data_IF_727690279983
#
_entry.id   IF_727690279983
#
_cell.length_a   1.000
_cell.length_b   1.000
_cell.length_c   1.000
_cell.angle_alpha   90.00
_cell.angle_beta   90.00
_cell.angle_gamma   90.00
#
_symmetry.space_group_name_H-M   'P 1'
#
loop_
_entity.id
_entity.type
_entity.pdbx_description
1 polymer ?
#
# COMPACT_ATOMS: atom_id res chain seq x y z
N UNK A 1 -68.50 -19.06 -13.22
CA UNK A 1 -67.55 -17.90 -12.64
C UNK A 1 -68.49 -16.94 -11.53
N UNK A 2 -68.46 -17.23 -10.16
CA UNK A 2 -67.17 -17.43 -9.71
C UNK A 2 -67.02 -16.28 -8.63
N UNK A 3 -68.10 -16.62 -7.58
CA UNK A 3 -67.70 -15.58 -6.15
C UNK A 3 -67.11 -13.96 -6.35
N UNK A 4 -67.94 -13.27 -5.70
CA UNK A 4 -68.80 -13.27 -4.12
C UNK A 4 -67.79 -12.87 -3.41
N UNK A 5 -68.23 -11.69 -3.03
CA UNK A 5 -68.21 -10.98 -1.56
C UNK A 5 -67.58 -9.48 -1.00
N UNK A 6 -68.57 -8.54 -0.59
CA UNK A 6 -68.91 -7.52 -0.05
C UNK A 6 -68.14 -7.47 1.16
N UNK A 7 -66.98 -6.28 1.14
CA UNK A 7 -67.64 -5.64 2.80
C UNK A 7 -67.12 -3.95 2.72
N UNK A 8 -68.13 -3.36 3.69
CA UNK A 8 -68.29 -1.91 3.48
C UNK A 8 -67.13 -1.10 4.92
N UNK A 9 -66.93 -0.24 4.40
CA UNK A 9 -66.42 1.05 5.59
C UNK A 9 -66.87 0.80 6.81
N UNK A 10 -65.32 1.57 7.30
CA UNK A 10 -65.13 2.35 8.79
C UNK A 10 -64.40 3.66 8.36
N UNK A 11 -64.42 4.77 8.55
CA UNK A 11 -63.78 5.91 8.83
C UNK A 11 -63.36 5.55 10.77
N UNK A 12 -62.28 6.41 11.00
CA UNK A 12 -61.69 6.51 12.50
C UNK A 12 -60.26 7.03 12.25
N UNK A 13 -60.21 8.19 13.10
CA UNK A 13 -58.90 8.94 13.22
C UNK A 13 -58.57 8.64 14.64
N UNK A 14 -57.18 9.39 14.80
CA UNK A 14 -56.38 9.20 16.49
C UNK A 14 -55.55 8.20 16.58
N UNK A 15 -54.08 7.98 16.78
CA UNK A 15 -53.66 8.47 18.21
C UNK A 15 -52.21 8.42 18.20
N UNK A 16 -51.79 9.30 18.92
CA UNK A 16 -50.27 9.56 19.12
C UNK A 16 -49.98 8.17 20.37
N UNK A 17 -48.75 7.70 20.59
CA UNK A 17 -48.16 7.26 21.53
C UNK A 17 -48.31 5.52 21.60
N UNK A 18 -47.62 5.11 21.25
CA UNK A 18 -47.17 3.38 21.05
C UNK A 18 -45.68 3.19 21.63
N UNK A 19 -45.54 2.96 22.70
CA UNK A 19 -44.33 1.95 23.32
C UNK A 19 -44.28 1.20 22.81
N UNK A 20 -43.78 0.19 21.86
CA UNK A 20 -43.53 -0.87 21.29
C UNK A 20 -41.84 -1.48 21.88
N UNK A 21 -41.80 -2.06 22.55
CA UNK A 21 -40.41 -2.80 22.95
C UNK A 21 -40.16 -3.48 21.89
N UNK A 22 -39.39 -2.92 21.12
CA UNK A 22 -38.52 -4.06 20.58
C UNK A 22 -37.74 -4.93 20.70
N UNK A 23 -37.84 -5.99 21.65
CA UNK A 23 -37.21 -6.99 22.29
C UNK A 23 -37.22 -7.86 21.08
N UNK A 24 -36.16 -7.78 19.84
CA UNK A 24 -35.62 -8.54 19.15
C UNK A 24 -34.42 -8.38 18.93
N UNK A 25 -32.99 -9.44 20.01
CA UNK A 25 -32.06 -9.52 19.78
C UNK A 25 -31.65 -10.43 18.62
N UNK A 26 -31.99 -9.48 17.13
CA UNK A 26 -31.21 -10.40 15.58
C UNK A 26 -29.93 -10.53 16.14
N UNK A 27 -29.32 -12.07 15.90
CA UNK A 27 -27.85 -12.25 15.82
C UNK A 27 -28.02 -11.47 14.38
N UNK A 28 -26.98 -10.71 14.17
CA UNK A 28 -26.28 -10.57 12.86
C UNK A 28 -24.99 -11.59 12.33
N UNK A 29 -25.96 -12.68 11.36
CA UNK A 29 -24.28 -13.32 11.17
C UNK A 29 -23.45 -12.87 9.92
N UNK A 30 -22.77 -12.82 10.11
CA UNK A 30 -21.91 -12.00 9.11
C UNK A 30 -20.79 -13.68 8.73
N UNK A 31 -20.76 -14.32 7.28
CA UNK A 31 -20.33 -15.28 6.59
C UNK A 31 -18.81 -14.89 6.22
N UNK A 32 -17.94 -15.15 6.36
CA UNK A 32 -16.39 -14.68 5.55
C UNK A 32 -15.66 -16.18 5.27
N UNK A 33 -15.36 -16.37 4.31
CA UNK A 33 -14.53 -17.50 3.76
C UNK A 33 -15.68 -19.06 4.76
N UNK A 34 -16.69 -19.01 4.77
CA UNK A 34 -17.38 -20.05 5.15
C UNK A 34 -17.37 -20.28 6.71
N UNK A 35 -16.35 -19.46 7.53
CA UNK A 35 -16.99 -19.02 8.76
C UNK A 35 -18.02 -18.22 9.43
N UNK A 36 -18.72 -18.39 9.89
CA UNK A 36 -20.15 -17.66 10.22
C UNK A 36 -19.56 -17.16 11.79
N UNK A 37 -19.43 -15.51 11.86
CA UNK A 37 -19.15 -14.74 12.72
C UNK A 37 -20.86 -14.09 13.21
N UNK A 38 -20.80 -14.34 14.32
CA UNK A 38 -22.21 -14.27 15.29
C UNK A 38 -21.60 -12.80 16.01
N UNK A 39 -22.98 -11.69 15.82
CA UNK A 39 -22.10 -10.42 16.79
C UNK A 39 -23.19 -10.28 17.84
N UNK A 40 -23.16 -10.48 18.87
CA UNK A 40 -24.45 -10.28 19.85
C UNK A 40 -24.05 -8.54 20.07
N UNK A 41 -25.27 -8.13 19.42
CA UNK A 41 -25.53 -6.27 18.65
C UNK A 41 -25.67 -5.87 20.70
N UNK A 42 -24.61 -5.25 20.97
CA UNK A 42 -24.41 -3.99 21.95
C UNK A 42 -25.98 -3.05 21.10
N UNK A 43 -27.05 -2.83 21.96
CA UNK A 43 -27.98 -1.79 21.51
C UNK A 43 -26.96 -0.94 21.24
N UNK A 44 -27.14 -0.03 19.75
CA UNK A 44 -26.77 1.70 19.70
C UNK A 44 -25.54 1.54 18.52
N UNK A 45 -25.83 3.24 18.48
CA UNK A 45 -24.62 3.46 17.46
C UNK A 45 -23.18 2.57 17.20
N UNK A 46 -23.07 1.90 18.45
CA UNK A 46 -21.54 0.71 18.83
C UNK A 46 -21.51 0.12 17.32
N UNK A 47 -23.07 -1.00 17.26
CA UNK A 47 -22.79 -1.48 16.17
C UNK A 47 -22.83 -0.80 14.70
N UNK A 48 -23.29 0.16 14.78
CA UNK A 48 -23.33 0.50 13.29
C UNK A 48 -22.09 0.88 12.60
N UNK A 49 -21.19 1.62 13.64
CA UNK A 49 -19.98 1.98 14.32
C UNK A 49 -18.88 0.90 12.92
N UNK A 50 -19.13 -0.47 14.05
CA UNK A 50 -17.92 -1.35 13.80
C UNK A 50 -18.74 -1.93 12.56
N UNK A 51 -20.03 -2.01 12.46
CA UNK A 51 -20.43 -2.74 10.69
C UNK A 51 -19.96 -1.86 9.45
N UNK A 52 -19.75 -0.55 9.93
CA UNK A 52 -19.20 0.25 8.77
C UNK A 52 -17.75 0.35 8.66
N UNK A 53 -17.08 0.44 10.02
CA UNK A 53 -15.62 0.05 9.91
C UNK A 53 -15.16 -1.42 9.07
N UNK A 54 -16.17 -2.79 9.13
CA UNK A 54 -16.14 -3.59 8.88
C UNK A 54 -16.12 -3.75 7.33
N UNK A 55 -17.15 -3.12 6.91
CA UNK A 55 -17.24 -2.49 5.52
C UNK A 55 -16.22 -2.02 4.83
N UNK A 56 -16.29 -1.06 5.34
CA UNK A 56 -14.80 -0.08 4.58
C UNK A 56 -13.37 -0.99 4.40
N UNK A 57 -13.73 -1.61 5.46
CA UNK A 57 -11.68 -2.74 5.32
C UNK A 57 -12.05 -3.94 4.34
N UNK A 58 -13.64 -4.20 4.66
CA UNK A 58 -13.77 -5.47 2.92
C UNK A 58 -13.43 -4.80 1.80
N UNK A 59 -13.80 -3.56 1.76
CA UNK A 59 -13.78 -3.02 0.26
C UNK A 59 -12.40 -2.46 0.05
N UNK A 60 -11.19 -1.91 0.99
CA UNK A 60 -9.94 -1.77 1.22
C UNK A 60 -9.47 -3.13 0.53
N UNK A 61 -9.46 -4.18 1.14
CA UNK A 61 -8.97 -5.47 0.97
C UNK A 61 -9.45 -6.33 -0.12
N UNK A 62 -10.77 -6.13 -0.37
CA UNK A 62 -11.47 -5.74 -2.16
C UNK A 62 -10.78 -5.36 -3.42
N UNK A 63 -9.82 -4.29 -3.14
CA UNK A 63 -9.43 -3.29 -3.59
C UNK A 63 -7.92 -3.53 -4.13
N UNK A 64 -7.45 -4.23 -2.93
CA UNK A 64 -5.60 -4.81 -2.89
C UNK A 64 -5.87 -6.16 -3.29
N UNK A 65 -7.10 -7.27 -3.39
CA UNK A 65 -7.04 -8.02 -4.48
C UNK A 65 -7.02 -8.08 -5.62
N UNK A 66 -7.29 -6.69 -6.71
CA UNK A 66 -7.29 -5.83 -7.96
C UNK A 66 -6.29 -6.11 -8.13
N UNK A 67 -5.16 -5.95 -7.30
CA UNK A 67 -3.48 -5.58 -7.52
C UNK A 67 -2.77 -7.36 -7.54
N UNK A 68 -2.20 -7.29 -9.07
CA UNK A 68 -1.28 -7.76 -9.39
C UNK A 68 0.24 -8.48 -8.56
N UNK A 69 0.43 -6.97 -8.24
CA UNK A 69 1.58 -7.22 -7.83
C UNK A 69 1.41 -7.42 -6.11
N UNK A 70 0.09 -7.37 -5.59
CA UNK A 70 -0.11 -7.65 -4.19
C UNK A 70 -0.80 -8.64 -3.82
N UNK A 71 -0.94 -9.70 -5.23
CA UNK A 71 -1.71 -11.00 -4.99
C UNK A 71 -0.43 -12.15 -5.69
N UNK A 72 0.55 -12.00 -6.36
CA UNK A 72 1.47 -12.56 -6.70
C UNK A 72 3.00 -12.00 -6.18
N UNK A 73 3.15 -10.93 -5.54
CA UNK A 73 4.51 -10.59 -4.77
C UNK A 73 4.31 -11.14 -3.13
N UNK A 74 5.60 -10.94 -2.83
CA UNK A 74 5.63 -11.29 -1.04
C UNK A 74 6.56 -10.09 -0.48
N UNK A 75 6.48 -9.64 0.55
CA UNK A 75 7.26 -9.07 1.52
C UNK A 75 8.53 -10.19 1.26
N UNK A 76 9.90 -9.74 1.42
CA UNK A 76 10.90 -10.09 1.53
C UNK A 76 12.26 -9.56 2.75
N UNK A 77 12.68 -10.10 3.43
CA UNK A 77 14.19 -9.47 4.22
C UNK A 77 15.28 -9.55 3.56
N UNK A 78 15.66 -8.52 3.28
CA UNK A 78 16.92 -8.36 2.79
C UNK A 78 18.32 -7.42 3.73
N UNK A 79 19.52 -7.90 3.29
CA UNK A 79 20.68 -7.18 3.85
C UNK A 79 21.50 -6.21 2.91
N UNK A 80 21.17 -5.40 3.59
CA UNK A 80 21.95 -3.99 2.50
C UNK A 80 22.72 -2.94 3.40
N UNK A 81 23.78 -2.24 2.94
CA UNK A 81 24.10 -1.14 3.16
C UNK A 81 23.64 0.27 3.05
N UNK A 82 22.33 0.76 4.17
CA UNK A 82 21.54 1.95 3.91
C UNK A 82 22.72 3.64 3.55
N UNK A 83 24.16 2.94 4.11
CA UNK A 83 24.83 4.44 4.16
C UNK A 83 24.23 5.58 5.11
N UNK A 84 23.86 6.52 4.98
CA UNK A 84 23.28 7.62 5.82
C UNK A 84 22.25 7.27 6.01
N UNK A 85 21.97 7.25 7.76
CA UNK A 85 20.34 7.09 7.98
C UNK A 85 19.56 7.93 7.49
N UNK A 86 19.15 9.46 6.52
CA UNK A 86 18.50 9.83 6.04
C UNK A 86 18.43 8.82 4.52
N UNK A 87 19.20 7.67 4.17
CA UNK A 87 18.30 6.88 3.05
C UNK A 87 17.70 6.31 3.50
N UNK A 88 17.89 5.37 4.76
CA UNK A 88 17.14 4.52 5.51
C UNK A 88 15.49 5.22 5.83
N UNK A 89 15.26 6.32 6.67
CA UNK A 89 14.13 7.22 6.68
C UNK A 89 13.30 7.55 5.62
N UNK A 90 14.35 8.16 4.46
CA UNK A 90 13.11 8.30 3.00
C UNK A 90 12.65 7.29 2.63
N UNK A 91 13.51 5.88 2.48
CA UNK A 91 12.97 4.71 1.78
C UNK A 91 11.60 4.13 2.64
N UNK A 92 11.94 4.51 4.12
CA UNK A 92 10.28 3.86 4.78
C UNK A 92 9.48 4.54 4.84
N UNK A 93 9.56 6.26 4.95
CA UNK A 93 8.33 7.37 4.25
C UNK A 93 7.64 6.85 3.23
N UNK A 94 8.81 6.54 2.25
CA UNK A 94 8.05 6.09 1.12
C UNK A 94 7.54 4.83 0.66
N UNK A 95 8.28 3.64 1.41
CA UNK A 95 7.57 2.56 1.64
C UNK A 95 6.49 2.07 2.30
N UNK A 96 6.10 3.11 3.30
CA UNK A 96 4.97 3.44 4.42
C UNK A 96 3.94 4.20 3.79
N UNK A 97 3.95 5.17 3.06
CA UNK A 97 3.52 5.89 2.46
C UNK A 97 1.84 5.62 2.39
N UNK A 98 1.59 4.53 1.31
CA UNK A 98 0.30 4.01 1.15
C UNK A 98 0.18 2.62 1.00
N UNK A 99 0.82 2.06 2.25
CA UNK A 99 1.54 0.73 1.86
C UNK A 99 -0.28 -0.06 2.70
N UNK A 100 -1.09 0.43 3.17
CA UNK A 100 -1.79 -0.22 4.07
C UNK A 100 -2.15 -1.49 2.85
N UNK A 101 -3.02 -2.69 3.71
CA UNK A 101 -2.40 -3.23 4.79
C UNK A 101 -0.81 -3.41 5.11
N UNK A 102 0.03 -3.33 4.16
CA UNK A 102 1.46 -3.67 4.37
C UNK A 102 1.87 -2.75 5.04
N UNK A 103 2.93 -3.01 5.91
CA UNK A 103 4.25 -2.43 6.74
C UNK A 103 5.21 -2.71 6.70
N UNK A 104 6.17 -2.20 6.20
CA UNK A 104 7.79 -2.13 6.13
C UNK A 104 8.54 -2.06 7.33
N UNK A 105 9.68 -2.66 7.18
CA UNK A 105 10.33 -2.19 8.68
C UNK A 105 12.03 -2.46 8.22
N UNK A 106 12.58 -1.17 9.15
CA UNK A 106 13.91 -2.00 9.58
C UNK A 106 14.00 -1.99 10.88
N UNK A 107 15.53 -3.17 10.82
CA UNK A 107 15.81 -3.97 12.06
C UNK A 107 17.23 -3.31 12.21
N UNK A 108 17.80 -3.73 13.09
CA UNK A 108 18.84 -3.12 14.16
C UNK A 108 20.24 -3.13 12.85
N UNK A 109 20.88 -1.85 12.62
CA UNK A 109 22.12 -2.26 12.04
C UNK A 109 23.04 -3.19 12.98
N UNK A 110 23.95 -3.76 11.90
CA UNK A 110 25.00 -4.33 12.58
C UNK A 110 26.05 -4.35 11.45
N UNK A 111 27.29 -4.39 12.10
CA UNK A 111 28.71 -4.90 11.03
C UNK A 111 28.86 -6.04 11.26
N UNK A 112 28.41 -6.44 9.85
CA UNK A 112 29.26 -7.93 9.40
C UNK A 112 31.05 -8.22 10.05
N UNK A 113 31.06 -9.19 10.31
CA UNK A 113 32.67 -9.84 10.15
C UNK A 113 33.37 -9.28 8.85
N UNK A 114 34.63 -9.06 8.97
CA UNK A 114 35.26 -8.85 8.00
C UNK A 114 34.50 -7.37 7.02
N UNK A 115 33.77 -6.98 7.41
CA UNK A 115 33.05 -5.26 6.67
C UNK A 115 33.35 -3.99 7.67
N UNK A 116 33.32 -3.25 7.19
CA UNK A 116 33.83 -1.75 7.58
C UNK A 116 32.70 -0.79 8.07
N UNK A 117 31.72 -1.03 6.51
CA UNK A 117 30.00 -0.64 6.63
C UNK A 117 29.19 -1.50 7.63
N UNK A 118 27.85 -0.67 7.76
CA UNK A 118 27.22 -1.10 8.83
C UNK A 118 26.10 -1.90 7.57
N UNK A 119 25.31 -2.96 8.31
CA UNK A 119 24.50 -4.03 6.90
C UNK A 119 23.15 -3.55 7.87
N UNK A 120 22.07 -3.34 7.35
CA UNK A 120 20.95 -3.25 8.08
C UNK A 120 19.85 -4.31 7.37
N UNK A 121 19.30 -5.05 8.31
CA UNK A 121 18.27 -6.27 7.21
C UNK A 121 17.12 -5.04 7.18
N UNK A 122 16.32 -5.37 6.14
CA UNK A 122 15.40 -4.65 5.73
C UNK A 122 14.32 -5.43 5.01
N UNK A 123 12.70 -5.27 5.36
CA UNK A 123 12.03 -6.01 4.26
C UNK A 123 11.23 -4.60 3.30
N UNK A 124 11.46 -5.63 1.91
CA UNK A 124 11.43 -4.71 0.84
C UNK A 124 9.89 -5.80 -0.05
N UNK A 125 9.39 -5.05 -0.65
CA UNK A 125 8.22 -5.90 -1.78
C UNK A 125 8.99 -6.93 -2.64
N UNK A 126 9.28 -8.15 -2.83
CA UNK A 126 9.30 -8.91 -4.04
C UNK A 126 8.42 -9.50 -5.32
N UNK A 127 8.35 -9.21 -6.41
CA UNK A 127 7.74 -9.33 -7.64
C UNK A 127 8.64 -10.36 -9.03
N UNK A 128 8.34 -11.69 -9.13
CA UNK A 128 9.18 -12.03 -9.97
C UNK A 128 10.52 -12.07 -9.70
N UNK A 129 11.18 -12.40 -8.38
CA UNK A 129 12.44 -12.63 -8.50
C UNK A 129 13.06 -10.66 -8.35
N UNK A 130 12.60 -9.80 -8.43
CA UNK A 130 12.79 -8.21 -8.12
C UNK A 130 12.42 -7.42 -7.04
N UNK A 131 13.18 -7.23 -6.44
CA UNK A 131 12.81 -6.38 -5.55
C UNK A 131 12.36 -4.46 -6.00
N UNK A 132 11.77 -4.26 -4.66
CA UNK A 132 11.34 -3.00 -4.88
C UNK A 132 11.16 -2.27 -3.24
N UNK A 133 11.47 -1.18 -2.64
CA UNK A 133 11.48 -0.46 -1.80
C UNK A 133 10.06 -0.85 -0.77
N UNK A 134 8.73 -1.19 -1.66
CA UNK A 134 7.97 -1.13 -1.04
C UNK A 134 6.77 -1.09 -2.27
N UNK A 135 5.50 -1.46 -1.74
CA UNK A 135 4.26 -1.26 -2.74
C UNK A 135 2.99 -0.83 -1.90
N UNK A 136 2.41 -0.20 -2.83
CA UNK A 136 1.55 0.47 -2.19
C UNK A 136 -0.10 -0.45 -2.97
N UNK A 137 -0.54 -1.07 -2.23
CA UNK A 137 -1.91 -2.27 -2.25
C UNK A 137 -3.41 -1.53 -3.41
N UNK A 138 -3.47 -0.19 -2.73
CA UNK A 138 -4.31 -0.24 -3.30
C UNK A 138 -4.60 1.01 -4.67
N UNK A 139 -3.51 1.41 -4.76
CA UNK A 139 -3.28 1.89 -6.05
C UNK A 139 -2.24 0.92 -6.96
N UNK A 140 -1.79 0.09 -6.57
CA UNK A 140 -1.33 -1.07 -7.46
C UNK A 140 0.22 -0.61 -7.58
N UNK A 141 0.91 0.11 -7.28
CA UNK A 141 2.06 0.56 -7.17
C UNK A 141 3.04 -0.17 -6.56
N UNK A 142 4.01 -0.45 -7.47
CA UNK A 142 5.61 -0.83 -6.49
C UNK A 142 6.25 0.77 -6.31
N UNK A 143 6.82 0.57 -5.74
CA UNK A 143 7.35 1.99 -5.10
C UNK A 143 9.12 1.68 -4.86
N UNK A 144 10.18 2.96 -5.39
CA UNK A 144 11.02 3.02 -5.10
C UNK A 144 11.96 4.34 -4.33
N UNK A 145 13.14 4.73 -3.43
CA UNK A 145 12.63 5.49 -2.92
C UNK A 145 14.32 5.70 -2.73
N UNK A 146 15.02 7.40 -4.01
CA UNK A 146 16.54 7.26 -4.40
C UNK A 146 16.36 8.38 -3.51
N UNK A 147 17.33 8.27 -2.36
CA UNK A 147 17.92 9.31 -0.84
C UNK A 147 19.39 9.67 -1.40
N UNK A 148 19.85 11.32 -1.36
CA UNK A 148 21.20 11.51 -1.08
C UNK A 148 21.48 11.02 -2.51
N UNK A 149 20.83 11.34 -3.79
CA UNK A 149 21.38 11.24 -4.95
C UNK A 149 22.12 12.25 -5.64
N UNK A 150 21.66 13.59 -4.69
CA UNK A 150 22.18 14.72 -5.47
C UNK A 150 23.69 14.96 -5.14
N UNK A 151 24.27 14.29 -3.71
CA UNK A 151 25.84 14.21 -3.60
C UNK A 151 26.63 13.77 -4.32
N UNK A 152 26.22 12.63 -5.56
CA UNK A 152 26.83 12.64 -6.62
C UNK A 152 27.05 13.11 -8.07
N UNK A 153 26.21 14.52 -7.74
CA UNK A 153 26.66 15.20 -8.79
C UNK A 153 27.70 16.43 -8.27
N UNK A 154 28.09 16.49 -7.01
CA UNK A 154 29.00 17.86 -6.88
C UNK A 154 30.05 17.49 -7.49
N UNK A 155 30.55 18.37 -7.95
CA UNK A 155 31.84 18.80 -8.81
C UNK A 155 33.45 18.52 -8.44
N UNK A 156 33.29 18.39 -7.06
CA UNK A 156 34.33 17.85 -6.50
C UNK A 156 34.84 16.16 -6.53
N UNK A 157 33.18 15.62 -6.81
CA UNK A 157 33.84 14.32 -7.26
C UNK A 157 34.48 13.78 -8.22
N UNK A 158 34.60 12.83 -8.80
CA UNK A 158 35.41 12.19 -9.68
C UNK A 158 33.83 12.31 -10.74
N UNK A 159 34.41 12.93 -12.23
CA UNK A 159 32.97 12.19 -13.37
C UNK A 159 32.78 11.03 -13.51
N UNK A 160 33.93 9.81 -13.18
CA UNK A 160 33.56 8.39 -13.79
C UNK A 160 32.42 7.68 -12.30
N UNK A 161 32.39 8.47 -11.25
CA UNK A 161 31.72 8.29 -10.50
C UNK A 161 30.15 8.17 -10.44
N UNK A 162 30.41 10.12 -11.16
CA UNK A 162 28.28 10.52 -11.44
C UNK A 162 28.42 9.27 -12.16
N UNK A 163 28.75 9.33 -13.59
CA UNK A 163 28.93 8.42 -14.93
C UNK A 163 28.43 6.88 -13.76
N UNK A 164 28.86 6.54 -13.39
CA UNK A 164 28.71 4.95 -12.81
C UNK A 164 27.24 4.71 -12.15
N UNK A 165 26.90 5.52 -11.11
CA UNK A 165 26.32 5.91 -9.87
C UNK A 165 24.73 5.79 -10.75
N UNK A 166 24.96 6.69 -12.03
CA UNK A 166 23.73 6.81 -12.97
C UNK A 166 23.43 5.94 -13.65
N UNK A 167 24.42 5.37 -14.42
CA UNK A 167 24.54 4.38 -15.12
C UNK A 167 23.49 2.82 -14.68
N UNK A 168 23.85 2.75 -12.98
CA UNK A 168 23.56 1.78 -12.53
C UNK A 168 22.01 1.87 -11.82
N UNK A 169 21.48 3.40 -11.64
CA UNK A 169 20.12 3.89 -11.68
C UNK A 169 19.49 3.37 -12.78
N UNK A 170 19.87 4.06 -13.76
CA UNK A 170 19.17 3.53 -15.17
C UNK A 170 19.05 2.17 -15.35
N UNK A 171 19.89 1.36 -15.01
CA UNK A 171 20.21 -0.10 -15.47
C UNK A 171 19.32 -0.80 -14.80
N UNK A 172 18.84 -0.62 -13.14
CA UNK A 172 18.41 -0.93 -12.44
C UNK A 172 16.63 -0.33 -12.52
N UNK A 173 16.45 0.74 -12.96
CA UNK A 173 15.08 1.27 -13.42
C UNK A 173 14.62 0.49 -14.69
N UNK A 174 15.39 0.05 -16.07
CA UNK A 174 15.52 -0.53 -16.67
C UNK A 174 14.45 -2.41 -16.53
N UNK A 175 15.95 -2.46 -15.12
CA UNK A 175 15.29 -4.12 -14.96
C UNK A 175 13.59 -4.28 -14.16
N UNK A 176 13.70 -2.94 -13.40
CA UNK A 176 12.26 -3.34 -12.98
C UNK A 176 11.09 -2.45 -13.86
N UNK A 177 11.56 -2.01 -14.51
CA UNK A 177 10.45 -1.79 -15.82
C UNK A 177 10.02 -3.24 -16.21
N UNK A 178 11.13 -3.65 -16.99
CA UNK A 178 11.13 -5.46 -17.22
C UNK A 178 10.32 -6.22 -16.31
N UNK A 179 10.77 -6.32 -14.89
CA UNK A 179 9.77 -7.11 -14.14
C UNK A 179 8.24 -7.24 -13.90
N UNK A 180 7.83 -5.84 -14.23
CA UNK A 180 6.67 -5.15 -14.17
C UNK A 180 5.81 -5.51 -15.85
N UNK A 181 6.25 -5.80 -16.42
CA UNK A 181 5.40 -5.57 -17.58
C UNK A 181 4.74 -6.58 -18.10
N UNK A 182 4.78 -7.93 -17.80
CA UNK A 182 3.84 -8.90 -18.10
C UNK A 182 2.57 -8.68 -16.97
N UNK A 183 2.42 -7.76 -15.89
CA UNK A 183 1.63 -7.06 -15.11
C UNK A 183 0.26 -6.03 -15.35
N UNK A 184 -0.86 -5.86 -16.10
CA UNK A 184 -1.47 -4.90 -16.22
C UNK A 184 -2.00 -4.01 -15.26
N UNK A 185 -2.25 -4.41 -14.18
CA UNK A 185 -3.14 -3.13 -13.26
C UNK A 185 -1.44 -3.43 -12.75
N UNK A 186 -0.21 -3.68 -12.51
CA UNK A 186 0.87 -3.08 -11.53
C UNK A 186 1.47 -1.74 -12.58
N UNK A 187 2.04 -0.54 -11.59
CA UNK A 187 2.57 0.07 -11.90
C UNK A 187 4.13 0.57 -10.75
N UNK A 188 5.18 1.02 -11.57
CA UNK A 188 6.09 1.20 -10.57
C UNK A 188 6.28 2.85 -11.00
N UNK A 189 6.96 3.26 -9.47
CA UNK A 189 6.89 4.73 -9.29
C UNK A 189 8.18 4.90 -8.27
N UNK A 190 9.24 5.99 -9.11
CA UNK A 190 10.40 6.52 -8.33
C UNK A 190 10.63 7.41 -7.58
N UNK A 191 10.56 7.83 -6.54
CA UNK A 191 10.40 8.74 -5.41
C UNK A 191 11.96 9.15 -5.37
N UNK A 192 12.25 10.02 -5.69
CA UNK A 192 13.68 10.80 -5.31
C UNK A 192 13.49 12.53 -4.38
N UNK A 193 14.49 12.34 -3.29
CA UNK A 193 14.52 12.80 -2.07
C UNK A 193 15.26 14.25 -2.57
N UNK A 194 15.91 14.62 -3.83
CA UNK A 194 16.42 15.67 -4.10
C UNK A 194 16.01 16.07 -6.05
N UNK A 195 14.99 16.79 -6.22
CA UNK A 195 14.91 17.21 -7.27
C UNK A 195 15.99 17.05 -9.11
N UNK A 196 17.10 17.62 -8.39
CA UNK A 196 18.29 17.57 -9.09
C UNK A 196 18.64 16.38 -9.81
N UNK A 197 18.79 15.23 -8.61
CA UNK A 197 19.30 13.95 -8.78
C UNK A 197 18.21 13.14 -9.49
N UNK A 198 16.58 13.86 -9.60
CA UNK A 198 15.73 13.04 -10.29
C UNK A 198 15.69 14.27 -11.84
N UNK A 199 15.79 14.96 -12.02
CA UNK A 199 16.09 15.67 -13.75
C UNK A 199 17.69 15.28 -14.00
N UNK A 200 18.36 14.96 -13.31
CA UNK A 200 19.46 14.09 -13.64
C UNK A 200 19.19 12.65 -14.40
N UNK A 201 18.70 11.88 -13.77
CA UNK A 201 18.39 10.56 -13.87
C UNK A 201 17.29 10.32 -15.18
N UNK A 202 16.33 11.60 -15.00
CA UNK A 202 15.46 11.68 -16.67
C UNK A 202 16.33 12.45 -17.32
N UNK A 203 17.96 13.03 -17.81
CA UNK A 203 18.25 13.23 -18.81
C UNK A 203 19.09 12.18 -19.03
N UNK A 204 19.60 11.22 -18.33
CA UNK A 204 20.66 10.05 -18.43
C UNK A 204 19.86 9.20 -19.18
N UNK A 205 18.71 8.83 -18.71
CA UNK A 205 17.87 7.32 -19.08
C UNK A 205 16.84 7.64 -19.92
N UNK A 206 16.11 9.10 -19.84
CA UNK A 206 14.83 9.66 -20.41
C UNK A 206 13.48 8.70 -19.49
N UNK A 207 12.25 8.83 -20.15
CA UNK A 207 11.15 8.57 -19.36
C UNK A 207 11.37 6.83 -19.04
N UNK A 208 11.84 6.00 -18.39
CA UNK A 208 11.89 4.28 -18.52
C UNK A 208 10.57 4.36 -16.82
N UNK A 209 10.69 4.89 -16.28
CA UNK A 209 9.56 5.08 -15.17
C UNK A 209 9.18 6.35 -14.83
N UNK A 210 7.76 6.24 -14.12
CA UNK A 210 6.96 7.76 -13.45
C UNK A 210 8.18 7.84 -12.52
N UNK A 211 8.68 9.15 -12.54
CA UNK A 211 10.17 9.82 -11.62
C UNK A 211 9.35 11.06 -11.03
N UNK A 212 8.90 11.33 -9.09
CA UNK A 212 8.53 12.21 -8.40
C UNK A 212 9.50 12.49 -7.23
N UNK A 213 9.67 13.74 -7.63
CA UNK A 213 10.18 14.48 -6.61
C UNK A 213 9.55 14.72 -5.31
N UNK A 214 9.55 14.45 -3.86
CA UNK A 214 8.79 14.24 -2.42
C UNK A 214 9.89 14.13 -1.97
N UNK A 215 10.37 15.45 -1.39
CA UNK A 215 11.34 15.48 0.04
C UNK A 215 10.65 14.64 1.19
N UNK A 216 11.68 14.92 2.15
CA UNK A 216 10.82 14.03 3.66
C UNK A 216 9.77 15.43 4.47
#
# INVERSE_FOLDING_TARGET
MGYGLLLNFLRGAATVGGRGAATGAGEVVITQGGKKIAIEAAKGMAAVVLAKEVSKDITKQERCNKCEAYTLGNKHLIKRSMGDEVNTKYQFKIANLSSYPLTFKTYTPYVAEGNKKETTPIEEWSLSGTSFDGLWPMECILVEAKGQYAQFLDAKKPDFLKMSVYRDLVSEATRQKGAITPYKTTKLTWYFYEDEARRYFVRQGGIIVTSIFMPL
#
